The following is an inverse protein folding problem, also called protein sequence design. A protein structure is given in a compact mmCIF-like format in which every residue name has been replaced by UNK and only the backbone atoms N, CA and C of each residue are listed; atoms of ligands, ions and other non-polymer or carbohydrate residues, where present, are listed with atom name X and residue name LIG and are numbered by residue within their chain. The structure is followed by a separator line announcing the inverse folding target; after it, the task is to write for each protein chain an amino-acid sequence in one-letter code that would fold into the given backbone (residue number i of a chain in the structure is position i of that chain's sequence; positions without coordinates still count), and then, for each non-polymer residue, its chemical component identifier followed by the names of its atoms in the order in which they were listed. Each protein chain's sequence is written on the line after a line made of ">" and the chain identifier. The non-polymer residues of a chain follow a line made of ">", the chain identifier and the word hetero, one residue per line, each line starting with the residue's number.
data_IF_866418334659
#
_entry.id   IF_866418334659
#
_cell.length_a   1.000
_cell.length_b   1.000
_cell.length_c   1.000
_cell.angle_alpha   90.00
_cell.angle_beta   90.00
_cell.angle_gamma   90.00
#
_symmetry.space_group_name_H-M   'P 1'
#
loop_
_entity.id
_entity.type
_entity.pdbx_description
1 polymer ?
#
# COMPACT_ATOMS: atom_id res chain seq x y z
N UNK A 1 20.61 -3.91 28.15
CA UNK A 1 20.15 -2.34 27.99
C UNK A 1 20.65 -2.20 26.66
N UNK A 2 21.51 -3.02 25.96
CA UNK A 2 21.71 -2.78 24.55
C UNK A 2 20.87 -3.23 23.48
N UNK A 3 20.09 -4.13 23.55
CA UNK A 3 18.78 -4.73 22.99
C UNK A 3 17.67 -3.75 22.47
N UNK A 4 17.18 -3.24 24.07
CA UNK A 4 16.22 -2.37 23.74
C UNK A 4 16.59 -1.18 22.73
N UNK A 5 17.52 -0.46 22.76
CA UNK A 5 17.70 0.91 21.56
C UNK A 5 17.56 0.39 20.55
N UNK A 6 18.79 -0.84 20.05
CA UNK A 6 19.01 -1.54 18.72
C UNK A 6 17.59 -1.70 18.30
N UNK A 7 16.90 -2.71 18.89
CA UNK A 7 15.30 -2.80 18.42
C UNK A 7 14.55 -1.90 17.73
N UNK A 8 14.56 -0.61 18.95
CA UNK A 8 14.24 0.51 18.72
C UNK A 8 14.53 1.76 17.24
N UNK A 9 15.90 1.24 17.02
CA UNK A 9 16.56 1.89 15.72
C UNK A 9 16.32 1.03 14.73
N UNK A 10 15.94 -0.52 14.83
CA UNK A 10 15.51 -0.91 13.62
C UNK A 10 14.17 -1.16 13.22
N UNK A 11 13.45 -0.82 14.44
CA UNK A 11 11.82 -0.71 13.48
C UNK A 11 11.66 0.89 13.05
N UNK A 12 12.28 2.04 13.58
CA UNK A 12 12.47 2.67 13.11
C UNK A 12 12.41 3.01 11.44
N UNK A 13 13.82 2.44 11.24
CA UNK A 13 14.21 2.43 9.76
C UNK A 13 13.39 1.16 8.94
N UNK A 14 13.09 0.63 9.36
CA UNK A 14 12.00 -0.11 8.79
C UNK A 14 10.78 0.39 8.49
N UNK A 15 9.91 1.01 9.15
CA UNK A 15 8.93 1.56 9.09
C UNK A 15 9.00 3.35 8.23
N UNK A 16 9.97 4.04 8.06
CA UNK A 16 10.23 4.52 7.33
C UNK A 16 10.84 4.37 6.26
N UNK A 17 11.32 3.48 5.85
CA UNK A 17 11.38 2.65 4.88
C UNK A 17 9.97 2.03 3.83
N UNK A 18 9.35 1.97 4.58
CA UNK A 18 7.83 1.36 4.07
C UNK A 18 6.66 2.52 4.09
N UNK A 19 7.12 3.72 5.10
CA UNK A 19 6.49 4.57 4.35
C UNK A 19 6.90 5.43 2.85
N UNK A 20 8.29 5.06 2.56
CA UNK A 20 8.45 5.50 0.84
C UNK A 20 8.26 4.78 0.57
N UNK A 21 7.99 3.18 0.41
CA UNK A 21 7.12 2.21 -0.68
C UNK A 21 6.02 2.71 -0.91
N UNK A 22 4.90 3.19 0.09
CA UNK A 22 3.72 3.10 0.49
C UNK A 22 3.67 4.72 -0.47
N UNK A 23 4.67 5.79 -0.25
CA UNK A 23 4.59 6.71 -1.19
C UNK A 23 4.93 6.67 -2.56
N UNK A 24 5.55 5.79 -3.14
CA UNK A 24 6.23 5.62 -4.02
C UNK A 24 4.75 4.82 -4.93
N UNK A 25 4.24 3.57 -4.43
CA UNK A 25 3.07 3.09 -5.37
C UNK A 25 2.23 4.20 -5.28
N UNK A 26 1.70 5.05 -4.23
CA UNK A 26 0.78 5.90 -4.37
C UNK A 26 1.33 6.48 -5.81
N UNK A 27 2.03 7.47 -5.80
CA UNK A 27 2.80 8.07 -6.70
C UNK A 27 2.29 7.36 -8.19
N UNK A 28 2.68 6.32 -8.16
CA UNK A 28 2.34 5.04 -9.36
C UNK A 28 1.34 4.70 -9.42
N UNK A 29 0.25 4.54 -8.79
CA UNK A 29 -1.10 4.42 -9.04
C UNK A 29 -1.78 6.01 -9.25
N UNK A 30 -1.12 7.17 -8.98
CA UNK A 30 -1.83 8.40 -9.30
C UNK A 30 -1.01 8.62 -11.08
N UNK A 31 0.12 8.24 -11.55
CA UNK A 31 0.22 8.47 -12.63
C UNK A 31 -0.20 6.90 -13.90
N UNK A 32 -1.02 5.90 -13.41
CA UNK A 32 -1.51 5.41 -13.66
C UNK A 32 -2.84 6.02 -14.21
N UNK A 33 -3.26 6.46 -12.96
CA UNK A 33 -4.88 6.97 -13.75
C UNK A 33 -4.66 8.26 -14.38
N UNK A 34 -3.48 8.76 -14.32
CA UNK A 34 -3.85 10.62 -15.10
C UNK A 34 -3.13 9.41 -16.59
N UNK A 35 -2.24 8.69 -16.84
CA UNK A 35 -2.04 7.97 -18.00
C UNK A 35 -2.77 7.42 -18.64
N UNK A 36 -4.06 6.82 -17.94
CA UNK A 36 -5.22 5.68 -19.06
C UNK A 36 -6.32 6.85 -19.30
N UNK A 37 -5.91 6.93 -21.32
CA UNK A 37 -6.94 7.71 -21.76
C UNK A 37 -8.11 7.09 -21.73
N UNK A 38 -9.16 7.74 -21.27
CA UNK A 38 -10.79 7.66 -21.15
C UNK A 38 -11.44 6.52 -22.37
N UNK A 39 -10.82 6.63 -23.53
CA UNK A 39 -11.52 5.75 -24.56
C UNK A 39 -11.53 4.50 -23.79
N UNK A 40 -9.73 3.53 -23.40
CA UNK A 40 -9.67 2.19 -22.78
C UNK A 40 -10.74 2.20 -21.96
N UNK A 41 -11.55 3.25 -20.87
CA UNK A 41 -11.91 2.93 -19.69
C UNK A 41 -13.37 2.75 -20.04
N UNK A 42 -14.07 2.92 -21.39
CA UNK A 42 -15.49 2.75 -21.77
C UNK A 42 -15.52 1.59 -22.32
N UNK A 43 -14.28 0.84 -23.11
CA UNK A 43 -13.92 -0.68 -23.51
C UNK A 43 -13.80 -1.68 -22.73
N UNK A 44 -13.32 -1.20 -21.66
CA UNK A 44 -13.19 -1.91 -20.45
C UNK A 44 -14.23 -2.25 -19.57
N UNK A 45 -15.18 -3.33 -20.23
CA UNK A 45 -16.06 -3.73 -19.30
C UNK A 45 -15.40 -4.73 -17.92
N UNK A 46 -14.33 -4.43 -17.19
CA UNK A 46 -13.48 -5.03 -16.21
C UNK A 46 -14.81 -5.55 -15.36
N UNK A 47 -15.40 -6.48 -15.91
CA UNK A 47 -16.72 -7.50 -15.11
C UNK A 47 -15.64 -7.83 -13.95
N UNK A 48 -15.76 -7.36 -12.53
CA UNK A 48 -14.55 -7.90 -11.13
C UNK A 48 -15.82 -8.90 -10.51
N UNK A 49 -15.69 -10.05 -10.86
CA UNK A 49 -16.23 -11.04 -10.49
C UNK A 49 -16.79 -11.23 -9.17
N UNK A 50 -15.80 -10.31 -8.24
CA UNK A 50 -15.94 -10.67 -6.67
C UNK A 50 -15.55 -9.30 -6.41
N UNK A 51 -16.70 -8.36 -6.05
CA UNK A 51 -16.72 -7.13 -5.30
C UNK A 51 -15.60 -7.01 -4.15
N UNK A 52 -15.91 -7.59 -3.12
CA UNK A 52 -15.27 -8.29 -1.92
C UNK A 52 -13.79 -8.45 -1.91
N UNK A 53 -13.40 -8.64 -3.32
CA UNK A 53 -11.67 -8.51 -3.33
C UNK A 53 -11.20 -6.79 -3.59
N UNK A 54 -11.98 -6.06 -3.09
CA UNK A 54 -11.31 -4.29 -3.09
C UNK A 54 -11.67 -3.80 -1.54
N UNK A 55 -12.79 -4.64 -0.56
CA UNK A 55 -12.81 -4.56 0.75
C UNK A 55 -11.65 -4.71 1.47
N UNK A 56 -10.76 -6.11 1.19
CA UNK A 56 -9.29 -6.04 1.49
C UNK A 56 -8.64 -5.20 1.88
N UNK A 57 -8.01 -4.68 0.25
CA UNK A 57 -7.34 -3.31 0.09
C UNK A 57 -8.09 -1.91 0.74
N UNK A 58 -9.18 -1.68 0.82
CA UNK A 58 -9.93 -0.38 1.38
C UNK A 58 -9.58 -1.09 2.74
N UNK A 59 -9.79 -1.77 3.35
CA UNK A 59 -9.72 -1.90 5.01
C UNK A 59 -8.09 -1.80 5.17
N UNK A 60 -7.37 -2.71 4.29
CA UNK A 60 -6.20 -2.38 4.62
C UNK A 60 -5.24 -0.79 4.86
N UNK A 61 -5.60 0.38 3.44
CA UNK A 61 -5.02 1.39 3.50
C UNK A 61 -6.20 2.23 4.99
N UNK A 62 -7.81 2.12 5.35
CA UNK A 62 -8.06 2.52 6.32
C UNK A 62 -7.25 2.62 7.65
N UNK A 63 -6.56 1.28 7.96
CA UNK A 63 -5.53 0.88 8.86
C UNK A 63 -4.31 1.66 9.15
N UNK A 64 -3.62 1.40 7.72
CA UNK A 64 -2.61 2.03 7.08
C UNK A 64 -2.23 3.53 7.68
N UNK A 65 -3.35 4.33 7.01
CA UNK A 65 -3.80 5.53 7.84
C UNK A 65 -3.65 6.11 8.62
N UNK A 66 -4.50 5.38 10.14
CA UNK A 66 -4.60 5.25 10.98
C UNK A 66 -3.30 5.12 11.96
N UNK A 67 -2.66 4.13 11.53
CA UNK A 67 -0.98 3.91 11.90
C UNK A 67 -0.10 5.11 11.28
N UNK A 68 -0.19 5.23 9.93
CA UNK A 68 0.18 6.01 9.85
C UNK A 68 0.11 7.71 11.34
N UNK A 69 -0.78 7.96 11.28
CA UNK A 69 -1.16 9.02 11.67
C UNK A 69 -0.79 8.89 13.40
N UNK A 70 -0.58 8.09 13.70
CA UNK A 70 -0.49 7.49 15.35
C UNK A 70 1.41 7.44 15.34
N UNK A 71 1.62 6.53 14.62
CA UNK A 71 3.35 6.50 14.25
C UNK A 71 4.25 8.06 14.05
N UNK A 72 3.62 9.00 13.44
CA UNK A 72 4.12 10.05 12.90
C UNK A 72 3.62 10.72 14.29
N UNK A 73 2.60 11.20 15.03
CA UNK A 73 2.06 11.92 16.50
C UNK A 73 3.13 11.17 17.22
N UNK A 74 4.03 10.28 17.70
CA UNK A 74 4.68 9.57 18.22
C UNK A 74 6.27 9.62 17.55
N UNK A 75 6.22 10.42 16.85
CA UNK A 75 7.46 10.17 15.94
C UNK A 75 8.14 9.40 15.64
N UNK A 76 7.94 8.37 15.80
CA UNK A 76 8.73 6.45 15.60
C UNK A 76 9.33 5.84 17.16
N UNK A 77 8.33 6.79 18.28
CA UNK A 77 8.87 6.12 19.69
C UNK A 77 8.15 4.86 20.40
N UNK A 78 7.22 4.49 19.52
CA UNK A 78 7.26 3.15 19.81
C UNK A 78 7.48 2.09 19.16
N UNK A 79 8.26 1.18 19.29
CA UNK A 79 8.77 -0.11 18.77
C UNK A 79 7.58 -0.92 17.83
N UNK A 80 6.71 -1.24 19.08
CA UNK A 80 5.67 -1.70 18.94
C UNK A 80 4.48 -1.21 17.46
N UNK A 81 4.47 -0.28 17.44
CA UNK A 81 3.14 1.10 16.44
C UNK A 81 3.90 1.14 15.42
N UNK A 82 5.53 1.12 15.22
CA UNK A 82 6.61 1.00 14.02
C UNK A 82 5.99 -0.61 12.98
N UNK A 83 6.21 -1.59 14.00
CA UNK A 83 6.32 -3.26 13.60
C UNK A 83 4.66 -3.18 12.76
N UNK A 84 4.00 -2.37 13.91
CA UNK A 84 2.26 -3.02 13.13
C UNK A 84 2.10 -1.96 11.76
N UNK A 85 2.62 -0.86 12.17
CA UNK A 85 2.78 -0.37 10.62
C UNK A 85 3.38 -0.90 9.21
N UNK A 86 4.53 -1.10 9.65
CA UNK A 86 5.44 -2.27 8.73
C UNK A 86 5.08 -3.23 7.96
N UNK A 87 4.20 -4.28 8.98
CA UNK A 87 3.19 -5.03 8.56
C UNK A 87 2.36 -4.97 7.89
N UNK A 88 1.94 -4.43 8.57
CA UNK A 88 0.48 -3.28 7.16
C UNK A 88 0.76 -2.89 6.09
N UNK A 89 1.88 -2.13 6.55
CA UNK A 89 2.32 -1.64 4.88
C UNK A 89 2.51 -2.37 3.94
N UNK A 90 3.52 -3.91 4.33
CA UNK A 90 4.21 -4.82 3.66
C UNK A 90 2.86 -5.15 2.80
N UNK A 91 1.57 -5.48 3.87
CA UNK A 91 0.48 -6.35 3.41
C UNK A 91 -0.14 -5.65 2.31
N UNK A 92 -0.51 -4.85 2.05
CA UNK A 92 -0.59 -3.71 1.72
C UNK A 92 -0.61 -3.87 0.21
N UNK A 93 1.52 -3.11 1.03
CA UNK A 93 2.18 -3.33 -1.25
C UNK A 93 2.16 -4.54 -1.51
N UNK A 94 2.27 -5.88 -0.89
CA UNK A 94 2.12 -7.22 -1.61
C UNK A 94 0.18 -7.15 -2.37
N UNK A 95 -0.66 -6.76 -1.74
CA UNK A 95 -1.80 -6.89 -2.17
C UNK A 95 -2.08 -6.26 -3.68
N UNK A 96 -1.52 -4.71 -3.51
CA UNK A 96 -1.63 -3.97 -4.57
C UNK A 96 -0.92 -4.26 -5.61
N UNK A 97 0.17 -5.09 -5.28
CA UNK A 97 1.03 -5.63 -6.32
C UNK A 97 0.54 -6.70 -7.36
N UNK A 98 -0.41 -7.82 -6.40
CA UNK A 98 -0.97 -8.95 -6.68
C UNK A 98 -2.17 -8.24 -7.65
N UNK A 99 -3.12 -6.96 -7.20
CA UNK A 99 -4.20 -6.66 -7.75
C UNK A 99 -3.94 -6.12 -9.32
N UNK A 100 -2.77 -5.15 -9.33
CA UNK A 100 -2.01 -4.69 -10.46
C UNK A 100 -1.27 -5.83 -11.56
N UNK A 101 -0.85 -6.70 -11.15
CA UNK A 101 -0.95 -8.13 -12.11
C UNK A 101 -1.97 -8.74 -12.39
N UNK A 102 -2.95 -8.64 -11.57
CA UNK A 102 -4.61 -9.15 -11.95
C UNK A 102 -5.47 -8.29 -13.26
N UNK A 103 -4.98 -7.10 -13.10
CA UNK A 103 -5.64 -5.97 -13.94
C UNK A 103 -4.50 -5.46 -15.06
N UNK A 104 -3.75 -5.75 -15.55
CA UNK A 104 -2.26 -5.53 -16.28
C UNK A 104 -2.75 -6.39 -17.26
N UNK A 105 -3.19 -8.01 -17.48
CA UNK A 105 -3.23 -8.61 -18.48
C UNK A 105 -4.91 -7.97 -18.80
N UNK A 106 -5.72 -7.75 -18.46
CA UNK A 106 -6.91 -7.58 -18.66
C UNK A 106 -6.83 -5.89 -19.58
N UNK A 107 -5.74 -5.24 -19.01
CA UNK A 107 -5.60 -3.88 -20.02
C UNK A 107 -4.94 -3.93 -21.06
N UNK A 108 -4.28 -4.95 -21.11
CA UNK A 108 -3.47 -5.15 -22.30
C UNK A 108 -4.08 -6.26 -23.63
N UNK A 109 -4.76 -7.26 -23.41
CA UNK A 109 -5.94 -7.83 -24.63
C UNK A 109 -7.13 -7.28 -24.60
N UNK A 110 -6.85 -5.86 -25.37
CA UNK A 110 -7.83 -5.19 -26.02
C UNK A 110 -7.15 -4.84 -27.63
N UNK A 111 -5.95 -5.47 -27.61
CA UNK A 111 -5.20 -5.39 -29.11
C UNK A 111 -5.70 -6.43 -30.18
#
# INVERSE_FOLDING_TARGET
>A
MMDTSKNHTISKIVAKTMLRLFILLLGFAAYLYFSIDTIVLDNMKVSFPHQWAFLFPMLLLIIEIGLLFFMLKHKYSKSDINWLFSLNSLLLNIYLILLYTRIYPLLNFGS
#
